data_IF_455498545260
#
_entry.id   IF_455498545260
#
_cell.length_a   1.000
_cell.length_b   1.000
_cell.length_c   1.000
_cell.angle_alpha   90.00
_cell.angle_beta   90.00
_cell.angle_gamma   90.00
#
_symmetry.space_group_name_H-M   'P 1'
#
loop_
_entity.id
_entity.type
_entity.pdbx_description
1 polymer ?
#
# COMPACT_ATOMS: atom_id res chain seq x y z
N UNK A 1 -6.95 -12.51 -16.14
CA UNK A 1 -7.36 -13.10 -14.29
C UNK A 1 -8.52 -13.31 -13.93
N UNK A 2 -9.33 -14.28 -13.94
CA UNK A 2 -10.63 -14.27 -12.62
C UNK A 2 -10.70 -13.05 -12.38
N UNK A 3 -11.59 -12.32 -11.51
CA UNK A 3 -12.29 -11.90 -10.34
C UNK A 3 -12.29 -12.56 -9.49
N UNK A 4 -12.09 -13.87 -9.45
CA UNK A 4 -11.66 -14.65 -8.29
C UNK A 4 -10.43 -14.30 -7.51
N UNK A 5 -9.67 -14.74 -8.46
CA UNK A 5 -8.13 -14.56 -8.13
C UNK A 5 -7.70 -13.07 -8.03
N UNK A 6 -8.23 -12.25 -8.53
CA UNK A 6 -7.96 -10.84 -8.04
C UNK A 6 -8.30 -10.38 -7.24
N UNK A 7 -9.48 -10.65 -6.39
CA UNK A 7 -9.79 -11.12 -4.97
C UNK A 7 -9.16 -11.69 -3.65
N UNK A 8 -8.52 -12.57 -4.36
CA UNK A 8 -7.26 -13.06 -3.57
C UNK A 8 -6.34 -12.69 -3.24
N UNK A 9 -6.04 -12.28 -4.34
CA UNK A 9 -4.69 -11.39 -4.67
C UNK A 9 -4.68 -10.26 -3.56
N UNK A 10 -6.34 -9.37 -3.37
CA UNK A 10 -5.92 -8.57 -3.24
C UNK A 10 -6.31 -8.15 -1.07
N UNK A 11 -6.74 -9.52 -0.90
CA UNK A 11 -6.77 -10.29 0.18
C UNK A 11 -5.24 -10.80 0.71
N UNK A 12 -4.82 -11.44 0.14
CA UNK A 12 -3.09 -11.61 0.52
C UNK A 12 -2.48 -10.47 0.85
N UNK A 13 -2.56 -9.46 0.00
CA UNK A 13 -1.80 -8.09 0.24
C UNK A 13 -2.37 -7.25 1.92
N UNK A 14 -3.60 -7.27 1.57
CA UNK A 14 -3.65 -6.89 2.71
C UNK A 14 -3.77 -7.84 4.24
N UNK A 15 -3.63 -9.11 3.90
CA UNK A 15 -3.12 -9.67 4.81
C UNK A 15 -1.64 -9.51 5.52
N UNK A 16 -0.89 -9.39 4.13
CA UNK A 16 0.96 -8.80 4.24
C UNK A 16 0.59 -7.47 5.37
N UNK A 17 -0.46 -6.51 4.53
CA UNK A 17 -0.05 -5.14 5.86
C UNK A 17 -0.10 -5.84 6.98
N UNK A 18 -1.37 -6.43 7.38
CA UNK A 18 -1.89 -6.70 8.83
C UNK A 18 -0.57 -7.69 9.50
N UNK A 19 -0.46 -8.66 8.74
CA UNK A 19 1.11 -9.13 9.54
C UNK A 19 2.13 -7.91 10.07
N UNK A 20 2.54 -7.36 8.98
CA UNK A 20 3.78 -6.67 8.82
C UNK A 20 3.45 -5.50 10.72
N UNK A 21 1.98 -5.07 10.33
CA UNK A 21 1.84 -4.27 11.78
C UNK A 21 1.46 -5.27 13.22
N UNK A 22 1.48 -6.56 12.87
CA UNK A 22 1.63 -7.46 14.08
C UNK A 22 3.17 -7.44 14.65
N UNK A 23 3.85 -7.31 13.68
CA UNK A 23 5.48 -7.73 13.83
C UNK A 23 5.90 -5.95 14.71
N UNK A 24 5.42 -4.86 14.03
CA UNK A 24 6.29 -4.01 14.75
C UNK A 24 5.35 -3.65 15.94
N UNK A 25 4.30 -4.54 16.25
CA UNK A 25 3.72 -4.12 17.28
C UNK A 25 4.54 -5.15 18.89
N UNK A 26 4.24 -6.20 18.22
CA UNK A 26 5.54 -7.24 19.11
C UNK A 26 6.45 -6.92 19.42
N UNK A 27 7.46 -6.19 18.81
CA UNK A 27 8.53 -5.33 18.83
C UNK A 27 8.51 -4.46 19.51
N UNK A 28 7.77 -3.58 19.33
CA UNK A 28 7.71 -2.09 20.47
C UNK A 28 7.00 -3.04 21.43
N UNK A 29 5.87 -3.61 21.65
CA UNK A 29 5.39 -4.24 23.52
C UNK A 29 6.28 -4.81 24.09
N UNK A 30 7.59 -5.53 23.17
CA UNK A 30 8.71 -6.01 23.77
C UNK A 30 9.94 -5.05 24.45
N UNK A 31 9.68 -4.14 24.35
CA UNK A 31 10.47 -2.61 24.48
C UNK A 31 11.99 -2.75 23.80
N UNK A 32 11.85 -2.93 22.80
CA UNK A 32 13.00 -3.65 21.91
C UNK A 32 13.45 -2.43 21.65
N UNK A 33 14.65 -1.33 21.52
CA UNK A 33 15.24 0.07 21.00
C UNK A 33 15.85 -0.48 20.00
N UNK A 34 15.99 0.08 19.11
CA UNK A 34 16.84 -0.14 17.88
C UNK A 34 17.45 1.35 17.92
N UNK A 35 18.45 1.52 18.60
CA UNK A 35 19.43 2.50 18.89
C UNK A 35 20.31 2.48 17.71
N UNK A 36 20.05 3.81 16.40
CA UNK A 36 20.71 3.54 15.33
C UNK A 36 20.90 5.16 15.35
N UNK A 37 21.95 5.74 15.83
CA UNK A 37 22.22 7.42 15.66
C UNK A 37 21.98 7.82 14.28
N UNK A 38 20.91 8.35 13.62
CA UNK A 38 20.80 8.65 12.48
C UNK A 38 20.07 10.19 12.22
N UNK A 39 21.50 10.75 12.32
CA UNK A 39 20.38 11.97 12.37
C UNK A 39 20.06 12.86 11.19
N UNK A 40 21.03 11.97 9.87
CA UNK A 40 21.20 12.59 8.94
C UNK A 40 19.97 12.12 7.94
N UNK A 41 19.26 10.82 7.77
CA UNK A 41 18.31 10.30 7.41
C UNK A 41 16.76 10.85 7.97
N UNK A 42 16.76 11.69 8.78
CA UNK A 42 15.53 12.28 9.36
C UNK A 42 14.67 12.88 8.29
N UNK A 43 15.62 13.85 7.68
CA UNK A 43 14.97 14.54 6.44
C UNK A 43 14.83 13.53 4.94
N UNK A 44 15.67 12.86 4.77
CA UNK A 44 15.17 11.39 3.79
C UNK A 44 14.18 11.38 4.00
N UNK A 45 13.73 10.62 5.50
CA UNK A 45 12.42 9.75 5.72
C UNK A 45 11.21 10.83 5.86
N UNK A 46 11.37 12.33 5.80
CA UNK A 46 9.95 13.31 5.59
C UNK A 46 9.82 12.97 4.06
N UNK A 47 10.54 13.20 3.23
CA UNK A 47 10.91 12.48 1.56
C UNK A 47 10.26 11.87 1.29
N UNK A 48 10.17 10.77 1.92
CA UNK A 48 9.36 8.96 1.84
C UNK A 48 8.18 9.09 2.05
N UNK A 49 7.57 10.40 3.32
CA UNK A 49 6.32 10.60 3.45
C UNK A 49 5.32 11.38 2.12
N UNK A 50 6.06 12.30 1.71
CA UNK A 50 6.01 12.45 0.47
C UNK A 50 5.34 11.90 -0.78
N UNK A 51 6.35 11.14 -0.88
CA UNK A 51 6.29 9.82 -1.85
C UNK A 51 5.36 8.86 -1.42
N UNK A 52 5.18 8.56 -0.55
CA UNK A 52 3.48 7.82 -0.04
C UNK A 52 2.46 8.69 -0.70
N UNK A 53 2.54 9.73 -0.38
CA UNK A 53 1.41 10.76 -0.49
C UNK A 53 0.79 10.44 -2.30
N UNK A 54 2.13 11.31 -3.00
CA UNK A 54 2.01 10.79 -4.32
C UNK A 54 1.59 9.48 -4.85
N UNK A 55 2.33 8.23 -4.51
CA UNK A 55 1.74 7.07 -4.33
C UNK A 55 0.48 7.05 -4.52
N UNK A 56 -0.37 7.53 -3.55
CA UNK A 56 -1.88 7.37 -3.56
C UNK A 56 -2.56 8.24 -4.35
N UNK A 57 -2.02 9.57 -4.82
CA UNK A 57 -2.73 9.94 -5.96
C UNK A 57 -2.07 9.46 -7.59
N UNK A 58 -1.42 8.16 -7.47
CA UNK A 58 -0.88 7.70 -8.86
C UNK A 58 -2.16 6.79 -8.44
N UNK A 59 -1.94 5.75 -7.57
CA UNK A 59 -3.10 4.94 -7.12
C UNK A 59 -4.41 5.41 -7.64
N UNK A 60 -4.76 6.43 -7.18
CA UNK A 60 -6.30 6.79 -7.16
C UNK A 60 -6.17 6.97 -9.18
N UNK A 61 -5.38 7.55 -9.59
CA UNK A 61 -5.20 7.99 -11.24
C UNK A 61 -5.09 6.48 -11.90
N UNK A 62 -4.37 5.64 -11.70
CA UNK A 62 -4.34 4.18 -12.52
C UNK A 62 -5.50 3.59 -12.05
N UNK A 63 -6.08 3.65 -11.20
CA UNK A 63 -7.58 2.91 -10.64
C UNK A 63 -8.62 3.49 -11.21
N UNK A 64 -8.96 5.18 -11.21
CA UNK A 64 -9.95 5.57 -12.19
C UNK A 64 -10.40 4.87 -13.73
N UNK A 65 -9.39 4.71 -14.85
CA UNK A 65 -9.87 3.63 -15.61
C UNK A 65 -10.41 2.24 -15.35
N UNK A 66 -10.07 1.68 -14.17
CA UNK A 66 -10.65 0.81 -13.95
C UNK A 66 -12.25 0.63 -13.37
N UNK A 67 -12.66 1.95 -12.74
CA UNK A 67 -13.78 2.64 -12.38
C UNK A 67 -14.81 2.67 -13.51
N UNK A 68 -14.12 3.92 -14.76
CA UNK A 68 -14.70 4.43 -15.29
C UNK A 68 -15.05 3.70 -16.86
N UNK A 69 -16.10 3.06 -17.00
CA UNK A 69 -16.37 2.11 -18.44
C UNK A 69 -16.37 2.93 -19.60
N UNK A 70 -15.32 3.97 -20.02
CA UNK A 70 -14.98 5.26 -21.01
C UNK A 70 -14.42 4.36 -21.50
N UNK A 71 -13.00 3.92 -21.72
CA UNK A 71 -12.24 3.89 -22.43
C UNK A 71 -11.60 2.06 -22.67
N UNK A 72 -11.89 1.61 -23.69
CA UNK A 72 -11.66 0.53 -24.27
C UNK A 72 -10.40 -0.47 -23.66
N UNK A 73 -9.96 -0.61 -22.39
CA UNK A 73 -8.60 -0.97 -22.28
C UNK A 73 -8.79 -2.55 -22.61
N UNK A 74 -7.52 -2.75 -22.50
CA UNK A 74 -7.42 -4.29 -23.31
C UNK A 74 -7.58 -5.30 -21.73
N UNK A 75 -8.14 -6.14 -21.64
CA UNK A 75 -7.84 -7.48 -20.55
C UNK A 75 -6.56 -7.49 -19.53
N UNK A 76 -5.38 -7.21 -20.92
CA UNK A 76 -3.90 -7.67 -20.20
C UNK A 76 -3.64 -6.12 -19.28
N UNK A 77 -4.27 -4.76 -20.03
CA UNK A 77 -3.50 -3.73 -19.16
C UNK A 77 -4.17 -3.60 -17.99
N UNK A 78 -5.74 -4.07 -18.02
CA UNK A 78 -6.07 -3.86 -17.15
C UNK A 78 -5.45 -4.79 -15.64
N UNK A 79 -4.95 -5.85 -16.07
CA UNK A 79 -4.61 -6.34 -15.07
C UNK A 79 -2.96 -5.88 -14.74
N UNK A 80 -2.47 -5.18 -15.54
CA UNK A 80 -1.31 -4.87 -15.14
C UNK A 80 -1.64 -3.52 -14.55
N UNK A 81 -2.82 -2.60 -14.32
CA UNK A 81 -2.77 -1.60 -13.52
C UNK A 81 -3.23 -2.20 -12.08
N UNK A 82 -4.34 -3.07 -12.33
CA UNK A 82 -4.60 -3.82 -10.72
C UNK A 82 -3.03 -4.11 -10.14
N UNK A 83 -2.25 -4.81 -10.97
CA UNK A 83 -1.16 -5.60 -10.12
C UNK A 83 -0.39 -4.63 -9.65
N UNK A 84 0.24 -3.03 -10.35
CA UNK A 84 0.55 -2.47 -10.06
C UNK A 84 0.08 -1.09 -8.73
N UNK A 85 -1.04 -1.19 -8.75
CA UNK A 85 -1.95 -0.43 -7.60
C UNK A 85 -1.80 -1.21 -6.91
N UNK A 86 -1.94 -2.15 -6.30
CA UNK A 86 -1.79 -3.41 -5.13
C UNK A 86 -0.29 -3.28 -4.95
N UNK A 87 0.72 -3.20 -6.16
CA UNK A 87 2.30 -3.40 -5.42
C UNK A 87 2.94 -1.65 -4.94
N UNK A 88 2.13 -0.99 -5.09
CA UNK A 88 2.20 0.69 -5.07
C UNK A 88 1.67 0.85 -3.71
N UNK A 89 0.78 0.04 -3.30
CA UNK A 89 -0.08 0.36 -2.05
C UNK A 89 0.56 -0.25 -0.88
N UNK A 90 1.41 -1.39 -1.18
CA UNK A 90 1.74 -2.13 -0.47
C UNK A 90 3.32 -1.48 -0.05
N UNK A 91 3.72 -0.92 -1.31
CA UNK A 91 5.04 -0.09 -1.38
C UNK A 91 4.84 0.45 0.11
N UNK A 92 4.12 1.62 0.23
CA UNK A 92 3.74 2.59 1.34
C UNK A 92 3.83 1.85 2.61
N UNK A 93 3.36 0.52 2.59
CA UNK A 93 3.13 -0.37 3.96
C UNK A 93 5.04 -0.80 4.86
N UNK A 94 5.17 -1.42 3.45
CA UNK A 94 7.03 -1.51 3.25
C UNK A 94 7.42 -0.40 3.76
N UNK A 95 7.38 1.07 3.36
CA UNK A 95 8.13 2.14 4.10
C UNK A 95 7.60 2.23 5.13
N UNK A 96 6.49 2.52 5.96
CA UNK A 96 6.28 2.16 7.58
C UNK A 96 7.03 0.97 8.40
N UNK A 97 6.73 -0.18 7.51
CA UNK A 97 7.91 -1.01 8.45
C UNK A 97 9.13 -0.76 8.93
N UNK A 98 9.65 0.11 7.25
CA UNK A 98 11.13 -0.28 6.93
C UNK A 98 11.18 1.18 8.01
N UNK A 99 10.81 2.50 8.50
CA UNK A 99 11.27 3.33 9.11
C UNK A 99 10.82 3.29 10.73
N UNK A 100 9.76 2.37 10.79
CA UNK A 100 9.77 1.56 12.29
C UNK A 100 11.12 1.19 12.68
N UNK A 101 11.73 0.32 12.06
CA UNK A 101 13.31 -0.61 11.85
C UNK A 101 14.16 0.04 12.04
N UNK A 102 14.19 1.28 11.62
CA UNK A 102 15.38 2.38 12.11
C UNK A 102 14.77 3.74 13.10
N UNK A 103 14.19 3.10 13.79
CA UNK A 103 13.99 3.01 15.46
C UNK A 103 12.96 4.71 14.87
N UNK A 104 12.23 4.78 14.40
CA UNK A 104 10.91 5.18 14.04
C UNK A 104 9.71 5.30 15.19
N UNK A 105 8.86 5.64 14.93
CA UNK A 105 7.85 5.78 16.14
C UNK A 105 6.80 4.72 15.27
N UNK A 106 6.22 3.84 16.32
CA UNK A 106 4.96 2.87 15.61
C UNK A 106 3.85 3.85 15.18
N UNK A 107 3.44 4.58 15.57
CA UNK A 107 2.45 5.82 15.06
C UNK A 107 2.54 6.14 13.52
N UNK A 108 3.93 6.26 13.24
CA UNK A 108 4.09 6.84 11.75
C UNK A 108 3.87 4.99 11.22
N UNK A 109 4.38 4.19 11.26
CA UNK A 109 4.25 2.80 10.74
C UNK A 109 2.30 2.97 10.31
N UNK A 110 1.88 2.83 11.95
CA UNK A 110 0.41 2.54 11.55
C UNK A 110 -0.26 3.80 10.35
N UNK A 111 -0.06 5.09 11.03
CA UNK A 111 0.02 5.80 9.28
C UNK A 111 -0.37 5.45 8.05
N UNK A 112 1.51 5.26 7.88
CA UNK A 112 1.92 4.80 6.53
C UNK A 112 0.73 3.50 6.24
N UNK A 113 0.89 2.35 7.37
CA UNK A 113 -0.13 1.35 6.67
C UNK A 113 -1.55 1.82 6.60
N UNK A 114 -2.03 2.47 7.65
CA UNK A 114 -3.70 2.87 7.14
C UNK A 114 -3.86 3.72 5.84
N UNK A 115 -2.75 4.52 4.97
CA UNK A 115 -2.80 5.36 3.66
C UNK A 115 -2.62 3.94 2.77
N UNK A 116 -1.58 2.84 3.19
CA UNK A 116 -1.45 1.49 2.06
C UNK A 116 -2.62 1.44 1.97
N UNK A 117 -3.50 0.45 3.21
CA UNK A 117 -5.24 0.26 3.24
C UNK A 117 -6.13 0.89 2.19
N UNK A 118 -5.99 2.24 2.41
CA UNK A 118 -6.65 3.29 1.79
C UNK A 118 -6.56 3.36 0.06
N UNK A 119 -5.19 3.23 -0.25
CA UNK A 119 -4.62 2.59 -1.57
C UNK A 119 -5.09 1.12 -2.10
N UNK A 120 -5.13 0.32 -1.08
CA UNK A 120 -5.76 -1.24 -1.51
C UNK A 120 -7.37 -0.82 -1.24
N UNK A 121 -8.16 0.04 -0.83
CA UNK A 121 -9.14 0.16 -0.61
C UNK A 121 -9.85 0.81 -2.28
N UNK A 122 -9.02 2.18 -2.76
CA UNK A 122 -9.02 2.54 -4.17
C UNK A 122 -9.01 1.70 -5.36
N UNK A 123 -8.30 0.22 -5.25
CA UNK A 123 -7.90 -0.41 -5.87
C UNK A 123 -8.24 -2.22 -6.27
N UNK A 124 -9.57 -1.81 -5.33
CA UNK A 124 -10.51 -3.30 -4.61
C UNK A 124 -11.10 -3.44 -6.10
N UNK A 125 -11.18 -4.80 -6.66
CA UNK A 125 -11.81 -5.61 -7.90
C UNK A 125 -13.35 -5.14 -7.71
N UNK A 126 -13.44 -4.90 -8.13
CA UNK A 126 -15.35 -4.23 -8.45
C UNK A 126 -15.88 -5.22 -9.89
N UNK A 127 -17.19 -5.96 -9.77
CA UNK A 127 -17.63 -5.81 -10.52
C UNK A 127 -17.90 -5.11 -12.11
N UNK A 128 -17.25 -5.22 -12.95
CA UNK A 128 -17.45 -4.28 -13.93
C UNK A 128 -19.28 -4.41 -14.33
N UNK A 129 -20.11 -3.26 -14.10
CA UNK A 129 -21.21 -3.55 -14.42
C UNK A 129 -21.14 -3.50 -15.95
N UNK A 130 -21.30 -4.92 -16.39
CA UNK A 130 -21.52 -5.34 -18.34
C UNK A 130 -23.33 -4.83 -17.96
N UNK A 131 -24.13 -3.85 -18.18
CA UNK A 131 -25.40 -3.99 -18.59
C UNK A 131 -25.60 -4.36 -19.66
N UNK A 132 -26.13 -5.29 -20.05
CA UNK A 132 -26.60 -6.17 -21.39
C UNK A 132 -26.70 -5.02 -22.31
#
# INVERSE_FOLDING_TARGET
>A
MPQKTQKVLWFAFVGAIVIYNLIAFAIHASGTVFEIDFAVPRIFFYGMLFLAFGDLVVIYRLSAPLRESALPITPQKQQALFVISLALAEAIAILGLVFFFLGGEIKIMWLLSALSLIGMALAFPKKLNTSP
#
